data_IF_230466633857
#
_entry.id   IF_230466633857
#
_cell.length_a   1.000
_cell.length_b   1.000
_cell.length_c   1.000
_cell.angle_alpha   90.00
_cell.angle_beta   90.00
_cell.angle_gamma   90.00
#
_symmetry.space_group_name_H-M   'P 1'
#
loop_
_entity.id
_entity.type
_entity.pdbx_description
1 polymer ?
#
# COMPACT_ATOMS: atom_id res chain seq x y z
N UNK A 1 -26.48 3.76 14.64
CA UNK A 1 -26.09 3.04 13.56
C UNK A 1 -24.64 2.30 14.52
N UNK A 2 -24.75 0.98 14.41
CA UNK A 2 -24.04 0.12 14.48
C UNK A 2 -22.76 -0.38 13.71
N UNK A 3 -21.98 -0.10 13.55
CA UNK A 3 -20.77 -0.84 12.83
C UNK A 3 -20.39 -2.01 13.31
N UNK A 4 -20.89 -2.97 12.19
CA UNK A 4 -20.19 -4.24 12.53
C UNK A 4 -18.88 -5.04 11.38
N UNK A 5 -19.25 -4.25 10.93
CA UNK A 5 -18.10 -4.59 9.32
C UNK A 5 -17.03 -3.50 8.47
N UNK A 6 -16.54 -4.17 8.32
CA UNK A 6 -15.59 -3.09 7.03
C UNK A 6 -16.63 -2.27 5.79
N UNK A 7 -17.30 -3.57 5.66
CA UNK A 7 -18.66 -2.81 4.46
C UNK A 7 -19.09 -1.40 5.01
N UNK A 8 -19.93 -1.54 6.18
CA UNK A 8 -20.65 -0.86 6.90
C UNK A 8 -19.59 0.81 6.99
N UNK A 9 -18.54 0.39 7.48
CA UNK A 9 -17.40 1.56 7.11
C UNK A 9 -17.21 2.16 6.22
N UNK A 10 -17.02 1.38 5.07
CA UNK A 10 -16.93 1.72 3.71
C UNK A 10 -18.41 2.50 3.08
N UNK A 11 -19.59 1.97 3.22
CA UNK A 11 -20.70 2.61 3.32
C UNK A 11 -21.24 4.05 3.59
N UNK A 12 -20.10 4.58 5.29
CA UNK A 12 -20.20 5.73 5.85
C UNK A 12 -19.44 6.65 5.39
N UNK A 13 -18.49 6.17 4.87
CA UNK A 13 -17.05 6.68 3.79
C UNK A 13 -17.69 7.38 2.97
N UNK A 14 -18.27 6.48 2.05
CA UNK A 14 -18.94 7.10 0.61
C UNK A 14 -20.08 7.82 0.53
N UNK A 15 -21.06 8.28 1.75
CA UNK A 15 -21.72 9.29 1.90
C UNK A 15 -21.35 10.32 2.93
N UNK A 16 -20.39 10.82 3.32
CA UNK A 16 -19.46 11.53 3.56
C UNK A 16 -19.86 12.69 2.60
N UNK A 17 -19.97 14.05 3.25
CA UNK A 17 -19.84 15.37 2.64
C UNK A 17 -18.17 15.54 2.66
N UNK A 18 -17.26 16.35 1.65
CA UNK A 18 -16.21 16.59 1.39
C UNK A 18 -15.40 16.82 2.46
N UNK A 19 -15.97 17.87 3.72
CA UNK A 19 -14.85 18.15 4.83
C UNK A 19 -15.46 17.16 5.54
N UNK A 20 -16.17 16.27 6.07
CA UNK A 20 -16.25 14.73 6.55
C UNK A 20 -15.39 13.87 6.25
N UNK A 21 -14.92 14.03 4.81
CA UNK A 21 -14.38 13.09 4.72
C UNK A 21 -12.79 13.13 4.34
N UNK A 22 -12.46 14.88 4.32
CA UNK A 22 -10.99 15.14 4.91
C UNK A 22 -10.72 14.92 6.10
N UNK A 23 -12.10 14.85 7.39
CA UNK A 23 -11.68 14.95 8.78
C UNK A 23 -11.54 13.53 8.90
N UNK A 24 -11.96 12.66 8.04
CA UNK A 24 -12.04 10.74 8.50
C UNK A 24 -10.73 10.71 8.09
N UNK A 25 -10.26 10.99 6.82
CA UNK A 25 -9.08 10.46 6.30
C UNK A 25 -7.73 10.49 6.94
N UNK A 26 -8.09 12.41 8.01
CA UNK A 26 -6.96 12.87 8.88
C UNK A 26 -6.88 11.67 9.84
N UNK A 27 -7.81 12.02 10.25
CA UNK A 27 -8.37 11.11 11.96
C UNK A 27 -7.09 9.36 11.65
N UNK A 28 -7.77 8.88 9.91
CA UNK A 28 -7.20 7.42 10.27
C UNK A 28 -5.88 7.44 9.91
N UNK A 29 -5.27 9.06 9.51
CA UNK A 29 -3.93 8.87 8.83
C UNK A 29 -2.84 9.12 10.70
N UNK A 30 -3.93 10.05 11.39
CA UNK A 30 -3.21 9.94 12.44
C UNK A 30 -3.25 8.58 13.47
N UNK A 31 -4.16 8.16 13.57
CA UNK A 31 -4.50 7.20 14.55
C UNK A 31 -3.01 6.08 13.98
N UNK A 32 -3.42 5.55 12.72
CA UNK A 32 -1.95 4.98 11.95
C UNK A 32 -0.85 5.08 12.42
N UNK A 33 -0.62 6.78 11.96
CA UNK A 33 0.86 6.98 12.80
C UNK A 33 1.51 6.81 14.40
N UNK A 34 0.30 7.33 15.17
CA UNK A 34 0.37 6.89 16.40
C UNK A 34 0.27 5.63 16.94
N UNK A 35 -0.18 4.89 16.50
CA UNK A 35 0.01 3.19 16.49
C UNK A 35 1.15 2.52 16.08
N UNK A 36 1.79 3.00 14.96
CA UNK A 36 3.31 2.76 14.32
C UNK A 36 3.97 3.19 15.42
N UNK A 37 4.03 4.63 16.02
CA UNK A 37 4.77 4.86 16.90
C UNK A 37 4.78 4.38 18.22
N UNK A 38 3.71 4.05 18.62
CA UNK A 38 3.91 2.77 19.96
C UNK A 38 4.47 1.85 19.58
N UNK A 39 3.85 0.93 18.97
CA UNK A 39 4.40 -0.71 18.51
C UNK A 39 5.83 -0.37 18.42
N UNK A 40 6.99 0.65 17.30
CA UNK A 40 7.62 0.19 17.01
C UNK A 40 9.17 1.07 17.52
N UNK A 41 8.28 2.11 18.71
CA UNK A 41 9.30 3.36 19.46
C UNK A 41 8.89 3.06 20.61
N UNK A 42 8.02 2.38 21.54
CA UNK A 42 7.49 2.39 22.85
C UNK A 42 7.08 3.87 23.15
N UNK A 43 6.84 4.43 22.27
CA UNK A 43 6.89 6.48 22.72
C UNK A 43 5.33 6.17 23.48
N UNK A 44 5.37 7.12 24.66
CA UNK A 44 4.04 7.37 25.09
C UNK A 44 3.40 8.39 24.21
N UNK A 45 2.14 8.14 24.06
CA UNK A 45 0.24 9.26 23.28
C UNK A 45 0.37 10.18 23.92
N UNK A 46 0.89 11.66 23.71
CA UNK A 46 -0.07 12.83 24.29
C UNK A 46 -1.08 12.97 23.35
N UNK A 47 -2.19 12.75 24.24
CA UNK A 47 -3.58 12.46 23.41
C UNK A 47 -3.94 14.28 23.00
N UNK A 48 -3.88 14.97 23.89
CA UNK A 48 -4.03 16.47 23.57
C UNK A 48 -3.36 17.35 22.14
N UNK A 49 -2.42 17.09 22.70
CA UNK A 49 -1.09 17.68 21.03
C UNK A 49 -1.50 16.82 19.93
N UNK A 50 -1.85 15.59 19.62
CA UNK A 50 -2.11 14.92 19.10
C UNK A 50 -3.32 15.24 18.14
N UNK A 51 -4.48 15.42 19.23
CA UNK A 51 -5.86 16.12 18.35
C UNK A 51 -5.51 17.50 18.26
N UNK A 52 -4.93 18.47 18.42
CA UNK A 52 -4.58 19.66 18.11
C UNK A 52 -3.82 19.61 16.91
N UNK A 53 -3.18 19.05 16.60
CA UNK A 53 -2.09 18.40 15.52
C UNK A 53 -3.11 17.70 14.15
N UNK A 54 -3.97 16.97 14.29
CA UNK A 54 -5.43 16.48 13.33
C UNK A 54 -5.98 17.69 13.14
N UNK A 55 -6.05 18.57 13.95
CA UNK A 55 -6.89 19.99 13.36
C UNK A 55 -6.43 20.51 12.64
N UNK A 56 -4.74 21.05 13.10
CA UNK A 56 -4.58 21.98 12.31
C UNK A 56 -3.70 21.43 10.94
N UNK A 57 -4.14 19.86 10.75
CA UNK A 57 -3.68 19.30 9.37
C UNK A 57 -4.89 19.62 8.45
N UNK A 58 -5.94 19.24 9.04
CA UNK A 58 -7.62 19.73 8.52
C UNK A 58 -7.47 21.24 7.86
N UNK A 59 -6.91 21.93 8.85
CA UNK A 59 -7.21 23.40 8.34
C UNK A 59 -5.82 23.39 6.98
N UNK A 60 -4.91 23.21 7.43
CA UNK A 60 -3.68 23.33 5.95
C UNK A 60 -4.46 22.70 4.90
N UNK A 61 -5.02 21.53 4.92
CA UNK A 61 -5.36 20.56 3.76
C UNK A 61 -6.93 21.73 2.69
N UNK A 62 -7.58 22.17 3.87
CA UNK A 62 -8.63 23.09 3.60
C UNK A 62 -7.75 24.71 3.11
N UNK A 63 -7.14 25.25 3.48
CA UNK A 63 -6.42 26.32 2.94
C UNK A 63 -5.40 25.78 1.64
N UNK A 64 -5.17 24.64 1.88
CA UNK A 64 -4.48 24.52 0.36
C UNK A 64 -5.24 24.53 -1.14
N UNK A 65 -6.61 24.02 -0.78
CA UNK A 65 -7.98 23.40 -2.17
C UNK A 65 -8.27 25.13 -2.05
N UNK A 66 -8.07 25.88 -0.86
CA UNK A 66 -8.76 27.15 -1.28
C UNK A 66 -7.76 28.04 -2.58
N UNK A 67 -6.56 27.59 -2.00
CA UNK A 67 -5.43 28.70 -3.03
C UNK A 67 -5.07 27.37 -3.78
N UNK A 68 -5.78 26.05 -4.61
CA UNK A 68 -5.58 25.40 -5.42
C UNK A 68 -6.44 26.35 -6.71
N UNK A 69 -7.54 27.29 -6.69
CA UNK A 69 -8.26 27.95 -7.54
C UNK A 69 -7.66 29.28 -8.41
N UNK A 70 -6.17 29.69 -7.94
CA UNK A 70 -5.49 30.43 -8.43
C UNK A 70 -3.89 30.40 -8.36
N UNK A 71 -3.67 29.04 -9.30
CA UNK A 71 -2.35 28.60 -9.63
C UNK A 71 -2.55 27.68 -10.72
N UNK A 72 -2.29 28.16 -11.89
CA UNK A 72 -1.34 27.03 -13.22
C UNK A 72 0.04 26.53 -12.71
N UNK A 73 -0.45 25.22 -11.29
CA UNK A 73 0.87 24.38 -11.22
C UNK A 73 0.67 23.28 -11.91
N UNK A 74 1.79 23.53 -12.79
CA UNK A 74 2.33 22.37 -13.17
C UNK A 74 3.06 21.64 -12.16
N UNK A 75 2.40 21.21 -11.23
CA UNK A 75 3.05 20.37 -10.03
C UNK A 75 2.73 18.95 -11.16
N UNK A 76 4.31 18.19 -11.02
CA UNK A 76 4.12 16.68 -11.48
C UNK A 76 3.30 16.31 -10.04
N UNK A 77 2.37 16.39 -10.14
CA UNK A 77 1.16 15.18 -9.26
C UNK A 77 1.70 14.13 -9.68
N UNK A 78 2.11 13.42 -8.24
CA UNK A 78 2.87 11.75 -8.50
C UNK A 78 1.61 10.75 -8.56
N UNK A 79 1.08 11.48 -10.02
CA UNK A 79 0.20 9.85 -10.22
C UNK A 79 0.42 9.24 -10.61
N UNK A 80 -0.16 7.63 -9.98
CA UNK A 80 -0.15 6.59 -10.58
C UNK A 80 0.28 6.42 -12.33
N UNK A 81 1.57 6.21 -13.11
CA UNK A 81 2.04 5.98 -13.97
C UNK A 81 1.30 4.28 -14.54
N UNK A 82 0.38 4.51 -15.54
CA UNK A 82 -0.34 3.45 -15.65
C UNK A 82 1.51 2.48 -16.74
N UNK A 83 1.26 1.24 -16.80
CA UNK A 83 2.25 0.20 -17.85
C UNK A 83 2.25 1.01 -19.11
N UNK A 84 3.13 0.57 -19.78
CA UNK A 84 3.46 0.34 -21.22
C UNK A 84 1.95 -0.63 -21.69
N UNK A 85 2.35 -0.46 -23.36
CA UNK A 85 1.14 -0.84 -24.25
C UNK A 85 1.25 -2.08 -24.19
N UNK A 86 0.58 -3.18 -24.00
CA UNK A 86 0.60 -4.69 -23.49
C UNK A 86 1.74 -4.97 -22.57
N UNK A 87 1.57 -4.32 -21.32
CA UNK A 87 2.08 -4.78 -20.13
C UNK A 87 1.06 -4.84 -19.11
N UNK A 88 1.28 -5.60 -18.16
CA UNK A 88 0.15 -5.73 -16.34
C UNK A 88 0.81 -5.02 -15.84
N UNK A 89 0.35 -3.75 -15.09
CA UNK A 89 1.22 -3.29 -13.79
C UNK A 89 0.75 -4.40 -12.59
N UNK A 90 1.58 -5.13 -11.76
CA UNK A 90 1.08 -5.75 -10.81
C UNK A 90 1.39 -4.72 -9.40
N UNK A 91 0.42 -4.56 -8.50
CA UNK A 91 0.72 -3.78 -7.55
C UNK A 91 0.67 -5.06 -5.95
N UNK A 92 1.58 -4.88 -5.31
CA UNK A 92 1.99 -6.10 -4.47
C UNK A 92 2.17 -5.47 -2.88
N UNK A 93 1.26 -6.10 -2.36
CA UNK A 93 1.66 -5.44 -0.80
C UNK A 93 1.21 -6.41 0.19
N UNK A 94 1.87 -6.11 1.69
CA UNK A 94 1.42 -7.31 2.60
C UNK A 94 1.81 -6.92 4.08
N UNK A 95 0.97 -7.07 5.31
CA UNK A 95 0.99 -6.70 6.20
C UNK A 95 0.76 -7.77 6.87
N UNK A 96 1.57 -7.40 8.34
CA UNK A 96 1.69 -8.54 9.44
C UNK A 96 0.82 -7.91 10.57
N UNK A 97 0.39 -8.94 11.32
CA UNK A 97 -0.77 -9.03 12.51
C UNK A 97 0.08 -9.84 14.02
N UNK A 98 -0.98 -9.55 14.56
CA UNK A 98 -0.09 -10.45 16.04
C UNK A 98 -0.15 -12.07 15.46
N UNK A 99 -1.38 -11.98 14.41
CA UNK A 99 -1.97 -14.02 14.25
C UNK A 99 -1.22 -14.59 13.13
N UNK A 100 -1.34 -13.41 11.45
CA UNK A 100 -1.46 -14.06 10.38
C UNK A 100 -0.84 -12.79 9.83
N UNK A 101 -0.37 -13.02 8.33
CA UNK A 101 0.29 -12.39 7.76
C UNK A 101 -0.68 -12.22 6.82
N UNK A 102 -0.98 -11.44 5.69
CA UNK A 102 -2.07 -10.98 4.75
C UNK A 102 -1.27 -10.31 3.55
N UNK A 103 -1.51 -10.92 2.42
CA UNK A 103 -0.97 -11.18 0.86
C UNK A 103 -2.07 -10.65 0.15
N UNK A 104 -1.39 -9.01 -0.65
CA UNK A 104 -2.33 -8.65 -1.52
C UNK A 104 -1.98 -8.00 -2.73
N UNK A 105 -2.80 -8.54 -4.34
CA UNK A 105 -2.19 -7.94 -5.19
C UNK A 105 -3.40 -7.06 -6.17
N UNK A 106 -3.10 -6.00 -6.96
CA UNK A 106 -3.84 -5.91 -7.72
C UNK A 106 -3.19 -5.59 -9.13
N UNK A 107 -3.67 -6.20 -9.98
CA UNK A 107 -3.69 -6.10 -11.30
C UNK A 107 -4.28 -4.76 -12.11
N UNK A 108 -3.28 -3.73 -12.62
CA UNK A 108 -4.14 -3.45 -13.98
C UNK A 108 -3.39 -2.99 -15.38
N UNK A 109 -4.78 -2.56 -16.35
CA UNK A 109 -3.53 -2.41 -17.43
C UNK A 109 -3.10 -0.77 -18.15
N UNK A 110 -3.00 -0.86 -19.14
CA UNK A 110 -2.50 0.58 -19.86
C UNK A 110 -3.81 1.38 -19.51
N UNK A 111 -4.78 1.05 -19.50
CA UNK A 111 -5.80 1.81 -19.58
C UNK A 111 -6.71 2.59 -17.80
N UNK A 112 -5.56 2.14 -17.22
CA UNK A 112 -5.78 2.14 -15.68
C UNK A 112 -7.27 1.19 -15.17
N UNK A 113 -7.18 0.54 -16.03
CA UNK A 113 -8.06 -0.53 -15.56
C UNK A 113 -7.82 -1.57 -14.84
N UNK A 114 -8.76 -1.80 -13.65
CA UNK A 114 -8.65 -3.33 -12.62
C UNK A 114 -8.78 -4.25 -13.30
N UNK A 115 -7.91 -5.19 -13.44
CA UNK A 115 -7.87 -6.80 -14.65
C UNK A 115 -8.60 -7.32 -13.14
N UNK A 116 -7.70 -7.15 -12.35
CA UNK A 116 -8.01 -8.45 -10.69
C UNK A 116 -7.79 -8.12 -9.73
N UNK A 117 -8.05 -8.57 -8.86
CA UNK A 117 -7.86 -8.10 -7.11
C UNK A 117 -7.71 -9.03 -6.25
N UNK A 118 -6.58 -9.80 -5.84
CA UNK A 118 -6.46 -11.11 -4.92
C UNK A 118 -6.17 -10.94 -3.66
N UNK A 119 -6.47 -11.26 -2.94
CA UNK A 119 -6.08 -11.11 -1.15
C UNK A 119 -6.03 -12.64 -0.83
N UNK A 120 -4.75 -13.28 0.07
CA UNK A 120 -4.81 -14.30 0.69
C UNK A 120 -4.03 -14.13 2.68
N UNK A 121 -4.48 -14.88 3.32
CA UNK A 121 -4.09 -15.13 4.53
C UNK A 121 -2.83 -16.32 4.55
N UNK A 122 -1.80 -15.65 4.48
CA UNK A 122 -0.47 -16.51 4.77
C UNK A 122 0.68 -16.58 6.33
N UNK A 123 0.55 -17.70 6.89
CA UNK A 123 1.72 -17.77 8.30
C UNK A 123 1.79 -16.56 8.93
N UNK A 124 2.52 -16.42 9.97
CA UNK A 124 2.94 -15.48 10.53
C UNK A 124 4.44 -15.37 10.21
N UNK A 125 4.93 -14.44 9.33
CA UNK A 125 6.50 -14.24 9.20
C UNK A 125 7.07 -12.40 9.13
N UNK A 126 8.23 -12.11 9.38
CA UNK A 126 8.62 -10.86 9.54
C UNK A 126 8.51 -10.10 8.38
N UNK A 127 7.90 -8.62 8.59
CA UNK A 127 7.66 -7.76 7.32
C UNK A 127 8.19 -7.74 6.16
N UNK A 128 9.79 -8.37 6.04
CA UNK A 128 10.26 -8.45 5.02
C UNK A 128 10.16 -9.83 3.82
N UNK A 129 9.96 -10.80 5.09
CA UNK A 129 9.67 -12.08 4.47
C UNK A 129 8.09 -11.75 3.68
N UNK A 130 7.43 -11.10 4.63
CA UNK A 130 5.86 -10.86 3.77
C UNK A 130 6.12 -10.57 2.57
N UNK A 131 6.46 -9.15 2.34
CA UNK A 131 6.95 -8.56 0.72
C UNK A 131 7.32 -9.19 -0.22
N UNK A 132 8.33 -10.25 0.13
CA UNK A 132 9.02 -11.24 -0.32
C UNK A 132 7.99 -12.40 -0.91
N UNK A 133 7.48 -13.02 0.21
CA UNK A 133 6.11 -13.92 -0.43
C UNK A 133 4.92 -13.38 -1.30
N UNK A 134 4.85 -12.43 -1.23
CA UNK A 134 3.78 -11.57 -2.08
C UNK A 134 3.97 -11.53 -2.93
N UNK A 135 5.48 -11.32 -3.61
CA UNK A 135 5.99 -10.73 -5.06
C UNK A 135 6.04 -12.13 -5.52
N UNK A 136 6.79 -13.05 -4.71
CA UNK A 136 6.63 -14.52 -5.18
C UNK A 136 5.32 -15.27 -5.56
N UNK A 137 4.09 -15.39 -5.28
CA UNK A 137 2.85 -15.56 -5.20
C UNK A 137 2.17 -14.47 -6.52
N UNK A 138 2.76 -13.17 -6.58
CA UNK A 138 1.99 -12.37 -7.40
C UNK A 138 2.70 -12.72 -9.04
N UNK A 139 4.15 -13.63 -8.89
CA UNK A 139 5.12 -14.20 -10.01
C UNK A 139 3.86 -15.44 -10.48
N UNK A 140 3.71 -16.10 -9.38
CA UNK A 140 2.86 -17.26 -9.70
C UNK A 140 1.64 -17.10 -10.14
N UNK A 141 0.86 -16.13 -9.77
CA UNK A 141 -0.79 -15.46 -10.19
C UNK A 141 -0.53 -14.96 -11.81
N UNK A 142 0.67 -14.35 -11.99
CA UNK A 142 1.24 -13.52 -13.46
C UNK A 142 1.06 -15.20 -14.47
N UNK A 143 1.64 -15.85 -14.04
CA UNK A 143 1.98 -17.16 -14.90
C UNK A 143 0.52 -18.35 -15.03
N UNK A 144 -0.31 -18.26 -14.10
CA UNK A 144 -1.56 -18.75 -13.89
C UNK A 144 -2.67 -18.06 -14.82
N UNK A 145 -2.34 -16.61 -14.96
CA UNK A 145 -3.12 -15.74 -15.69
C UNK A 145 -2.41 -15.96 -17.44
N UNK A 146 -0.98 -16.07 -17.68
CA UNK A 146 -0.55 -16.33 -18.87
C UNK A 146 -0.34 -15.08 -19.41
N UNK A 147 0.11 -13.98 -18.11
CA UNK A 147 0.63 -12.97 -18.68
C UNK A 147 2.08 -12.77 -18.74
N UNK A 148 2.52 -12.31 -19.73
CA UNK A 148 4.31 -12.65 -20.38
C UNK A 148 4.87 -10.93 -20.06
N UNK A 149 3.93 -9.82 -20.15
CA UNK A 149 5.12 -9.00 -19.64
C UNK A 149 4.19 -8.11 -18.57
N UNK A 150 4.81 -8.23 -17.62
CA UNK A 150 4.26 -7.66 -16.61
C UNK A 150 5.66 -6.79 -15.66
N UNK A 151 4.72 -5.27 -15.23
CA UNK A 151 5.91 -4.40 -14.30
C UNK A 151 5.17 -4.74 -12.92
N UNK A 152 6.26 -4.93 -11.95
CA UNK A 152 5.73 -4.89 -11.15
C UNK A 152 6.25 -4.20 -9.75
N UNK A 153 5.18 -3.85 -8.57
CA UNK A 153 5.31 -2.42 -7.90
C UNK A 153 4.84 -2.78 -6.70
N UNK A 154 5.88 -2.69 -5.41
CA UNK A 154 5.64 -2.77 -4.30
C UNK A 154 6.38 -1.67 -3.55
N UNK A 155 6.12 -1.71 -2.00
CA UNK A 155 6.95 -0.51 -1.32
C UNK A 155 8.36 -1.09 -0.50
N UNK A 156 8.59 -2.45 -0.41
CA UNK A 156 9.74 -3.51 -0.37
C UNK A 156 10.88 -2.70 -1.39
N UNK A 157 11.78 -2.05 -1.66
CA UNK A 157 13.39 -1.50 -2.20
C UNK A 157 14.12 -2.83 -2.11
N UNK A 158 14.10 -3.54 -0.78
CA UNK A 158 15.46 -4.27 -0.90
C UNK A 158 14.60 -5.65 -0.96
N UNK A 159 13.40 -5.84 -1.41
CA UNK A 159 12.79 -7.66 -2.18
C UNK A 159 13.24 -7.14 -3.41
N UNK A 160 12.67 -5.83 -4.27
CA UNK A 160 12.65 -6.18 -5.70
C UNK A 160 14.00 -5.62 -6.10
N UNK A 161 14.87 -4.97 -5.33
CA UNK A 161 16.26 -5.26 -5.78
C UNK A 161 17.08 -6.29 -5.71
N UNK A 162 16.71 -7.17 -4.66
CA UNK A 162 16.99 -8.45 -4.46
C UNK A 162 16.24 -9.46 -5.60
N UNK A 163 15.64 -9.56 -6.90
CA UNK A 163 14.58 -9.85 -7.73
C UNK A 163 15.90 -9.34 -9.24
N UNK A 164 15.72 -7.85 -8.99
CA UNK A 164 16.32 -7.51 -9.95
C UNK A 164 17.89 -7.73 -10.11
N UNK A 165 18.31 -8.51 -9.17
CA UNK A 165 19.80 -8.32 -8.91
C UNK A 165 20.30 -9.82 -8.31
N UNK A 166 19.65 -10.66 -8.73
CA UNK A 166 19.23 -12.03 -8.43
C UNK A 166 20.64 -12.79 -7.99
N UNK A 167 22.09 -12.48 -8.97
CA UNK A 167 23.55 -12.80 -8.69
C UNK A 167 24.24 -12.09 -7.14
N UNK A 168 23.78 -11.58 -6.58
CA UNK A 168 24.59 -10.52 -5.72
C UNK A 168 23.63 -10.93 -4.30
N UNK A 169 24.78 -11.16 -3.36
CA UNK A 169 24.10 -11.66 -1.77
C UNK A 169 22.84 -10.51 -1.13
N UNK A 170 21.78 -11.56 -0.95
CA UNK A 170 20.00 -10.87 -0.92
C UNK A 170 21.16 -11.05 0.67
N UNK A 171 19.63 -10.35 1.61
CA UNK A 171 19.33 -10.57 3.02
C UNK A 171 19.02 -12.11 3.01
N UNK A 172 19.83 -12.91 4.03
CA UNK A 172 19.59 -14.39 3.88
C UNK A 172 18.06 -15.08 4.46
N UNK A 173 17.35 -14.06 4.86
CA UNK A 173 15.51 -14.13 5.06
C UNK A 173 14.94 -14.61 4.41
N UNK A 174 15.23 -13.47 3.03
CA UNK A 174 14.74 -13.56 1.81
C UNK A 174 15.49 -14.66 0.79
N UNK A 175 16.34 -15.10 0.78
CA UNK A 175 17.21 -15.13 -0.58
C UNK A 175 16.56 -16.41 -1.10
N UNK A 176 16.42 -17.75 -0.58
CA UNK A 176 15.59 -18.74 -0.73
C UNK A 176 14.26 -18.00 -2.39
N UNK A 177 12.97 -16.98 -1.21
CA UNK A 177 12.01 -16.59 -1.91
C UNK A 177 12.53 -15.95 -2.89
N UNK A 178 13.47 -15.38 -2.60
CA UNK A 178 14.03 -14.40 -4.19
C UNK A 178 14.48 -15.05 -4.71
N UNK A 179 15.36 -15.96 -4.54
CA UNK A 179 15.54 -17.06 -5.96
C UNK A 179 15.09 -18.13 -6.55
N UNK A 180 13.63 -18.16 -5.94
CA UNK A 180 12.55 -19.18 -6.30
C UNK A 180 11.30 -18.30 -7.33
N UNK A 181 11.42 -17.23 -6.83
CA UNK A 181 10.97 -15.98 -7.73
C UNK A 181 11.71 -15.24 -9.18
N UNK A 182 12.96 -15.40 -8.97
CA UNK A 182 14.22 -15.26 -9.86
C UNK A 182 13.73 -16.58 -11.03
N UNK A 183 13.79 -17.55 -10.57
CA UNK A 183 13.27 -18.65 -12.06
C UNK A 183 11.96 -18.94 -11.84
N UNK A 184 11.03 -17.89 -12.03
CA UNK A 184 9.72 -17.67 -12.32
C UNK A 184 9.50 -16.60 -13.37
N UNK A 185 10.63 -15.43 -13.05
CA UNK A 185 10.45 -14.52 -14.60
C UNK A 185 11.19 -14.80 -15.55
#
# INVERSE_FOLDING_TARGET
>A
MNIASNEDILKVVLNLDELSTLQMAVTMEVIWHLRNKVLHNGSEVNIISTLCNAENRVKEYLNALDHEQDKDRSEELTSWIPPPKNYIKLNVDAAVSQAFTSLDMVARNEFREVLKVWAKIHDLCTPTQAKAVAILWALSLATTENWCNIIMEGDSKICLDALSKAKEPSDWSISSITRDAANMS
#
